data_IF_819801476347
#
_entry.id   IF_819801476347
#
_cell.length_a   1.000
_cell.length_b   1.000
_cell.length_c   1.000
_cell.angle_alpha   90.00
_cell.angle_beta   90.00
_cell.angle_gamma   90.00
#
_symmetry.space_group_name_H-M   'P 1'
#
loop_
_entity.id
_entity.type
_entity.pdbx_description
1 polymer ?
#
# COMPACT_ATOMS: atom_id res chain seq x y z
N UNK A 1 10.83 5.70 2.16
CA UNK A 1 9.89 4.98 3.45
C UNK A 1 9.67 5.92 4.62
N UNK A 2 8.17 6.34 5.09
CA UNK A 2 8.09 7.54 5.92
C UNK A 2 7.48 6.83 6.69
N UNK A 3 8.01 6.48 8.68
CA UNK A 3 7.62 5.92 9.60
C UNK A 3 6.75 7.13 10.12
N UNK A 4 5.20 6.46 10.64
CA UNK A 4 4.10 7.11 10.56
C UNK A 4 3.93 6.53 12.29
N UNK A 5 3.39 7.75 13.04
CA UNK A 5 3.24 7.71 14.11
C UNK A 5 1.67 6.76 14.28
N UNK A 6 0.64 6.38 13.46
CA UNK A 6 0.15 5.66 13.74
C UNK A 6 -0.95 5.25 12.29
N UNK A 7 -1.90 4.01 12.44
CA UNK A 7 -2.29 3.83 11.67
C UNK A 7 -3.50 4.43 10.90
N UNK A 8 -3.88 5.69 11.29
CA UNK A 8 -5.04 6.63 10.55
C UNK A 8 -5.33 6.97 9.14
N UNK A 9 -6.70 6.71 8.84
CA UNK A 9 -7.00 7.27 7.79
C UNK A 9 -6.85 8.50 7.33
N UNK A 10 -6.58 9.83 8.12
CA UNK A 10 -5.52 10.87 8.13
C UNK A 10 -4.49 11.04 8.03
N UNK A 11 -3.77 10.09 8.40
CA UNK A 11 -2.13 9.81 8.62
C UNK A 11 -2.27 9.62 7.01
N UNK A 12 -2.74 8.55 6.56
CA UNK A 12 -2.57 7.92 5.34
C UNK A 12 -2.89 8.48 4.12
N UNK A 13 -3.90 9.72 4.25
CA UNK A 13 -4.40 10.54 3.27
C UNK A 13 -3.15 11.81 3.05
N UNK A 14 -2.67 11.76 4.47
CA UNK A 14 -1.43 13.20 4.55
C UNK A 14 -0.26 12.57 3.63
N UNK A 15 -0.09 11.27 3.90
CA UNK A 15 1.12 10.21 3.00
C UNK A 15 0.54 10.64 1.55
N UNK A 16 -0.32 10.23 1.24
CA UNK A 16 -1.24 9.93 -0.52
C UNK A 16 -0.95 11.36 -0.78
N UNK A 17 -1.23 12.56 -0.34
CA UNK A 17 -1.45 14.15 -1.04
C UNK A 17 0.13 14.26 -0.82
N UNK A 18 0.98 14.25 -0.34
CA UNK A 18 2.64 14.45 -0.07
C UNK A 18 3.24 13.50 -1.02
N UNK A 19 2.76 12.49 -1.24
CA UNK A 19 3.59 11.57 -2.40
C UNK A 19 2.97 11.29 -3.59
N UNK A 20 1.61 11.75 -4.04
CA UNK A 20 0.83 10.71 -5.06
C UNK A 20 0.45 11.94 -5.90
N UNK A 21 0.85 12.29 -7.66
CA UNK A 21 0.06 13.05 -8.13
C UNK A 21 -1.60 13.24 -7.61
N UNK A 22 -2.28 14.28 -7.68
CA UNK A 22 -3.82 14.60 -8.30
C UNK A 22 -3.94 13.80 -9.14
N UNK A 23 -5.23 13.18 -9.43
CA UNK A 23 -5.98 12.20 -10.68
C UNK A 23 -4.98 11.35 -11.05
N UNK A 24 -4.20 10.93 -9.95
CA UNK A 24 -3.63 9.41 -10.22
C UNK A 24 -4.07 8.33 -10.14
N UNK A 25 -4.44 6.95 -10.47
CA UNK A 25 -5.12 6.01 -10.39
C UNK A 25 -4.60 5.10 -9.25
N UNK A 26 -5.25 4.88 -7.96
CA UNK A 26 -4.66 4.03 -7.05
C UNK A 26 -4.61 2.56 -6.97
N UNK A 27 -4.22 1.69 -6.85
CA UNK A 27 -4.16 0.17 -6.98
C UNK A 27 -4.38 -0.32 -5.81
N UNK A 28 -5.13 -0.87 -5.19
CA UNK A 28 -5.16 -1.64 -3.47
C UNK A 28 -5.57 -2.69 -3.53
N UNK A 29 -5.05 -3.68 -2.48
CA UNK A 29 -6.18 -4.58 -1.92
C UNK A 29 -7.45 -4.66 -0.96
N UNK A 30 -7.73 -3.91 -0.98
CA UNK A 30 -9.36 -3.64 -0.68
C UNK A 30 -9.39 -3.00 0.87
N UNK A 31 -8.23 -2.43 1.56
CA UNK A 31 -8.29 -2.41 2.94
C UNK A 31 -9.56 -0.90 3.08
N UNK A 32 -10.00 -1.35 4.26
CA UNK A 32 -11.47 -0.48 4.27
C UNK A 32 -10.86 1.32 4.47
N UNK A 33 -9.66 1.27 4.94
CA UNK A 33 -9.35 2.70 5.48
C UNK A 33 -9.42 3.30 3.93
N UNK A 34 -8.85 2.99 2.84
CA UNK A 34 -8.73 3.40 1.90
C UNK A 34 -10.38 3.53 1.24
N UNK A 35 -11.28 3.91 1.68
CA UNK A 35 -12.53 4.14 1.36
C UNK A 35 -12.86 5.80 1.24
N UNK A 36 -11.79 6.82 1.78
CA UNK A 36 -11.90 7.62 2.30
C UNK A 36 -11.15 8.82 0.59
N UNK A 37 -10.40 7.50 -0.39
CA UNK A 37 -9.84 8.24 -1.59
C UNK A 37 -10.73 8.32 -2.40
N UNK A 38 -11.69 8.34 -2.68
CA UNK A 38 -12.96 8.40 -3.55
C UNK A 38 -13.32 9.70 -3.30
N UNK A 39 -13.69 10.16 -1.87
CA UNK A 39 -14.19 11.61 -1.45
C UNK A 39 -12.95 12.72 -1.75
N UNK A 40 -11.49 12.31 -2.21
CA UNK A 40 -10.49 13.03 -2.67
C UNK A 40 -10.03 13.17 -3.83
N UNK A 41 -11.13 12.67 -4.65
CA UNK A 41 -10.68 12.97 -6.35
C UNK A 41 -9.85 11.81 -6.77
N UNK A 42 -9.47 10.52 -6.23
CA UNK A 42 -9.06 9.60 -6.53
C UNK A 42 -9.24 8.44 -7.27
N UNK A 43 -8.64 7.95 -8.60
CA UNK A 43 -9.79 6.55 -8.74
C UNK A 43 -8.98 5.21 -8.16
N UNK A 44 -9.92 4.43 -7.42
CA UNK A 44 -9.30 3.88 -6.63
C UNK A 44 -9.81 2.32 -7.08
N UNK A 45 -8.93 1.54 -7.43
CA UNK A 45 -8.94 0.39 -8.41
C UNK A 45 -8.77 -0.73 -7.50
N UNK A 46 -9.73 -1.63 -7.31
CA UNK A 46 -9.92 -2.80 -6.25
C UNK A 46 -9.26 -4.13 -6.74
N UNK A 47 -8.54 -4.16 -5.97
CA UNK A 47 -8.16 -6.17 -6.09
C UNK A 47 -8.77 -7.04 -4.82
N UNK A 48 -9.82 -7.78 -5.63
CA UNK A 48 -10.44 -8.85 -3.99
C UNK A 48 -9.06 -10.18 -3.88
N UNK A 49 -8.33 -9.61 -2.63
CA UNK A 49 -7.86 -10.99 -2.53
C UNK A 49 -8.41 -12.10 -2.36
N UNK A 50 -9.41 -12.57 -2.57
CA UNK A 50 -10.33 -14.11 -2.25
C UNK A 50 -10.67 -14.62 -3.57
N UNK A 51 -10.40 -13.83 -4.87
CA UNK A 51 -10.60 -14.30 -6.00
C UNK A 51 -9.99 -13.96 -7.69
N UNK A 52 -8.84 -13.78 -7.46
CA UNK A 52 -8.13 -12.95 -8.25
C UNK A 52 -6.70 -12.19 -8.23
N UNK A 53 -5.38 -12.75 -8.27
CA UNK A 53 -4.11 -12.38 -8.43
C UNK A 53 -4.09 -11.53 -9.66
N UNK A 54 -4.82 -11.52 -10.35
CA UNK A 54 -5.05 -10.25 -11.30
C UNK A 54 -6.05 -10.03 -11.73
N UNK A 55 -6.70 -8.43 -12.03
CA UNK A 55 -7.78 -8.02 -11.98
C UNK A 55 -8.17 -8.21 -13.56
N UNK A 56 -9.41 -8.94 -13.79
CA UNK A 56 -9.69 -9.63 -15.23
C UNK A 56 -10.06 -8.67 -16.36
N UNK A 57 -10.40 -7.41 -15.31
CA UNK A 57 -11.29 -6.39 -16.50
C UNK A 57 -9.86 -5.74 -16.65
N UNK A 58 -8.97 -5.16 -16.12
CA UNK A 58 -8.25 -4.16 -16.16
C UNK A 58 -6.92 -4.59 -16.34
N UNK A 59 -6.30 -6.08 -16.10
CA UNK A 59 -5.25 -6.77 -16.28
C UNK A 59 -4.50 -6.50 -14.87
N UNK A 60 -4.92 -5.40 -14.28
CA UNK A 60 -4.18 -4.87 -12.72
C UNK A 60 -3.80 -6.60 -11.83
N UNK A 61 -2.10 -6.21 -11.72
CA UNK A 61 -1.27 -7.43 -11.05
C UNK A 61 -0.44 -6.73 -10.19
N UNK A 62 -0.48 -7.25 -8.47
CA UNK A 62 -0.05 -6.85 -7.45
C UNK A 62 1.34 -7.52 -7.32
N UNK A 63 1.88 -8.63 -7.71
CA UNK A 63 3.01 -9.68 -7.49
C UNK A 63 3.91 -8.61 -7.82
N UNK A 64 4.20 -7.84 -8.44
CA UNK A 64 5.50 -6.93 -8.21
C UNK A 64 5.96 -5.90 -7.28
N UNK A 65 4.65 -5.63 -6.33
CA UNK A 65 4.27 -4.78 -5.69
C UNK A 65 4.71 -5.30 -4.36
N UNK A 66 4.28 -7.10 -4.55
CA UNK A 66 3.94 -7.88 -3.43
C UNK A 66 6.09 -8.20 -2.96
N UNK A 67 6.49 -8.61 -4.05
CA UNK A 67 8.16 -8.91 -4.61
C UNK A 67 8.60 -8.06 -3.64
N UNK A 68 8.65 -6.61 -4.27
CA UNK A 68 9.18 -5.26 -4.05
C UNK A 68 9.00 -4.94 -2.31
N UNK A 69 8.09 -5.39 -1.66
CA UNK A 69 8.06 -5.32 -0.24
C UNK A 69 8.45 -6.62 0.58
N UNK A 70 8.15 -7.75 -0.15
CA UNK A 70 8.99 -8.87 0.06
C UNK A 70 10.68 -8.33 0.39
N UNK A 71 11.61 -8.54 -0.48
CA UNK A 71 12.61 -7.23 -0.33
C UNK A 71 13.14 -6.39 0.74
N UNK A 72 12.17 -5.24 0.70
CA UNK A 72 12.01 -4.74 1.46
C UNK A 72 11.79 -5.09 3.09
N UNK A 73 11.09 -5.55 3.42
CA UNK A 73 11.00 -6.57 4.99
C UNK A 73 12.04 -7.03 4.67
N UNK A 74 12.52 -8.34 4.55
CA UNK A 74 13.98 -8.72 4.58
C UNK A 74 14.99 -7.90 4.85
N UNK A 75 15.65 -6.47 4.00
CA UNK A 75 16.47 -5.81 4.19
C UNK A 75 16.27 -4.91 5.31
N UNK A 76 14.82 -4.62 5.93
CA UNK A 76 14.54 -4.17 7.13
C UNK A 76 14.86 -4.82 7.98
N UNK A 77 14.17 -6.35 8.41
CA UNK A 77 14.58 -7.43 8.88
C UNK A 77 15.92 -7.89 9.52
N UNK A 78 17.08 -7.47 8.36
CA UNK A 78 18.41 -7.76 8.34
C UNK A 78 19.33 -6.61 8.98
N UNK A 79 18.63 -5.31 8.54
CA UNK A 79 19.37 -4.03 9.24
C UNK A 79 18.87 -3.26 10.81
N UNK A 80 17.70 -3.91 10.63
CA UNK A 80 16.70 -2.96 12.26
C UNK A 80 15.85 -4.46 13.19
N UNK A 81 17.12 -5.52 13.08
CA UNK A 81 16.65 -6.64 14.12
C UNK A 81 17.82 -5.91 15.03
N UNK A 82 17.20 -5.73 16.61
CA UNK A 82 17.89 -5.26 17.42
C UNK A 82 18.42 -6.78 18.03
N UNK A 83 19.69 -6.90 18.10
CA UNK A 83 20.48 -7.69 18.65
C UNK A 83 19.72 -8.89 19.87
N UNK A 84 19.27 -10.33 19.00
CA UNK A 84 18.52 -10.68 20.37
C UNK A 84 20.30 -11.41 21.03
N UNK A 85 20.94 -10.61 22.10
CA UNK A 85 21.54 -10.89 23.06
C UNK A 85 20.90 -11.49 24.39
N UNK A 86 21.66 -12.88 24.27
CA UNK A 86 22.06 -13.38 25.69
C UNK A 86 20.74 -13.64 26.59
#
# INVERSE_FOLDING_TARGET
>A
MKVVPERSSECFLSVINECILPKTTIISNCWKAYNCLSDEGFELLTINDSVQFKDLDTGANINKIEGTWSTIKCWVGMHFSPLLGG
#
